data_IF_143408250636
#
_entry.id   IF_143408250636
#
_cell.length_a   1.000
_cell.length_b   1.000
_cell.length_c   1.000
_cell.angle_alpha   90.00
_cell.angle_beta   90.00
_cell.angle_gamma   90.00
#
_symmetry.space_group_name_H-M   'P 1'
#
loop_
_entity.id
_entity.type
_entity.pdbx_description
1 polymer ?
#
# COMPACT_ATOMS: atom_id res chain seq x y z
N UNK A 1 3.96 5.42 9.78
CA UNK A 1 3.00 4.09 9.67
C UNK A 1 4.34 3.22 9.97
N UNK A 2 4.20 2.57 10.19
CA UNK A 2 5.67 1.59 10.20
C UNK A 2 4.57 -0.08 9.37
N UNK A 3 5.90 -0.95 9.01
CA UNK A 3 5.34 -1.75 8.44
C UNK A 3 6.90 -2.61 7.59
N UNK A 4 6.62 -3.94 7.21
CA UNK A 4 7.22 -4.50 6.30
C UNK A 4 7.86 -3.90 4.77
N UNK A 5 9.07 -4.16 4.24
CA UNK A 5 8.91 -4.75 2.93
C UNK A 5 9.49 -5.49 2.22
N UNK A 6 8.26 -5.77 1.03
CA UNK A 6 8.81 -7.32 0.10
C UNK A 6 9.06 -6.59 -0.93
N UNK A 7 10.02 -7.00 -1.60
CA UNK A 7 10.62 -6.95 -2.60
C UNK A 7 10.54 -8.57 -3.49
N UNK A 8 10.18 -8.20 -4.91
CA UNK A 8 9.82 -9.40 -5.87
C UNK A 8 10.51 -9.51 -6.86
N UNK A 9 11.79 -10.53 -7.37
CA UNK A 9 12.28 -10.69 -8.33
C UNK A 9 11.53 -10.18 -9.67
N UNK A 10 10.33 -10.82 -9.90
CA UNK A 10 9.48 -10.81 -10.85
C UNK A 10 8.19 -10.09 -11.14
N UNK A 11 8.25 -8.48 -10.76
CA UNK A 11 7.49 -7.50 -10.16
C UNK A 11 6.21 -7.85 -11.62
N UNK A 12 6.79 -8.03 -12.97
CA UNK A 12 5.33 -8.29 -13.92
C UNK A 12 4.25 -9.47 -13.73
N UNK A 13 4.89 -10.51 -12.95
CA UNK A 13 4.10 -11.05 -13.01
C UNK A 13 3.30 -10.86 -11.07
N UNK A 14 4.11 -11.06 -10.49
CA UNK A 14 3.88 -10.91 -9.21
C UNK A 14 2.84 -9.30 -8.54
N UNK A 15 3.15 -7.98 -9.23
CA UNK A 15 2.16 -6.80 -8.97
C UNK A 15 0.84 -7.07 -9.48
N UNK A 16 0.56 -7.60 -10.93
CA UNK A 16 -0.69 -7.54 -10.64
C UNK A 16 -1.37 -8.77 -10.13
N UNK A 17 -0.74 -9.54 -9.48
CA UNK A 17 -1.54 -10.93 -8.73
C UNK A 17 -2.39 -9.93 -7.41
N UNK A 18 -1.49 -9.18 -6.87
CA UNK A 18 -1.44 -8.39 -5.86
C UNK A 18 -2.55 -7.22 -5.87
N UNK A 19 -2.45 -6.55 -7.63
CA UNK A 19 -3.69 -5.54 -7.87
C UNK A 19 -4.68 -6.26 -7.85
N UNK A 20 -4.93 -7.73 -8.48
CA UNK A 20 -5.99 -8.62 -7.80
C UNK A 20 -6.85 -8.72 -6.83
N UNK A 21 -5.75 -8.94 -5.89
CA UNK A 21 -6.14 -9.73 -4.41
C UNK A 21 -6.66 -7.98 -3.95
N UNK A 22 -5.94 -7.45 -3.92
CA UNK A 22 -6.39 -5.92 -3.18
C UNK A 22 -7.66 -5.28 -3.98
N UNK A 23 -8.36 -5.85 -5.01
CA UNK A 23 -9.23 -5.45 -5.94
C UNK A 23 -8.99 -4.32 -6.74
N UNK A 24 -7.65 -3.94 -7.53
CA UNK A 24 -7.33 -2.41 -7.50
C UNK A 24 -7.11 -2.69 -8.99
N UNK A 25 -7.65 -1.45 -9.45
CA UNK A 25 -8.21 -1.52 -11.43
C UNK A 25 -7.17 -0.37 -11.91
N UNK A 26 -6.34 -0.16 -12.65
CA UNK A 26 -5.79 0.39 -13.23
C UNK A 26 -6.75 1.30 -13.79
N UNK A 27 -7.28 2.95 -13.60
CA UNK A 27 -8.01 3.34 -14.81
C UNK A 27 -9.70 3.06 -15.15
N UNK A 28 -10.13 1.78 -13.97
CA UNK A 28 -11.50 1.31 -13.57
C UNK A 28 -11.94 2.20 -11.69
N UNK A 29 -13.06 1.90 -11.23
CA UNK A 29 -13.42 2.20 -10.42
C UNK A 29 -12.88 0.91 -9.46
N UNK A 30 -11.83 1.42 -8.23
CA UNK A 30 -11.46 0.38 -7.01
C UNK A 30 -11.41 1.34 -6.17
N UNK A 31 -11.51 0.57 -4.42
CA UNK A 31 -11.26 1.38 -3.63
C UNK A 31 -9.81 1.62 -3.27
N UNK A 32 -8.75 0.74 -3.93
CA UNK A 32 -7.68 1.48 -3.80
C UNK A 32 -6.76 2.39 -4.68
N UNK A 33 -6.07 2.79 -4.57
CA UNK A 33 -4.99 3.68 -5.31
C UNK A 33 -3.38 3.12 -4.76
N UNK A 34 -2.62 2.73 -6.30
CA UNK A 34 -1.57 2.65 -6.12
C UNK A 34 -0.57 3.73 -6.18
N UNK A 35 0.08 4.33 -4.71
CA UNK A 35 1.26 5.41 -4.64
C UNK A 35 2.65 5.06 -4.70
N UNK A 36 3.43 5.38 -4.76
CA UNK A 36 4.36 5.37 -5.04
C UNK A 36 5.09 6.76 -3.66
N UNK A 37 5.83 5.81 -2.54
CA UNK A 37 5.82 6.63 -1.30
C UNK A 37 7.78 6.64 -0.78
N UNK A 38 8.35 7.34 -0.53
CA UNK A 38 9.47 7.53 0.21
C UNK A 38 9.00 6.46 1.61
N UNK A 39 10.17 5.59 1.97
CA UNK A 39 10.29 4.71 2.88
C UNK A 39 11.40 5.09 3.98
N UNK A 40 11.37 5.03 4.69
CA UNK A 40 12.65 4.21 6.09
C UNK A 40 12.90 3.11 6.30
N UNK A 41 14.12 2.73 5.51
CA UNK A 41 14.52 1.20 6.05
C UNK A 41 15.98 1.10 6.65
N UNK A 42 16.05 0.40 8.12
CA UNK A 42 17.77 0.93 8.31
C UNK A 42 18.31 1.65 8.24
N UNK A 43 17.59 3.41 7.98
CA UNK A 43 18.44 4.39 8.19
C UNK A 43 18.85 4.91 6.86
N UNK A 44 18.38 4.04 5.59
CA UNK A 44 18.23 4.79 3.96
C UNK A 44 16.94 4.46 3.55
N UNK A 45 16.51 5.61 3.13
CA UNK A 45 15.33 6.53 2.16
C UNK A 45 15.35 5.59 0.89
N UNK A 46 14.17 4.57 0.56
CA UNK A 46 13.81 3.78 -0.56
C UNK A 46 12.40 3.89 -1.09
N UNK A 47 12.27 4.02 -2.58
CA UNK A 47 10.75 4.13 -3.01
C UNK A 47 9.85 2.89 -2.64
N UNK A 48 8.87 2.87 -2.37
CA UNK A 48 8.31 1.55 -2.21
C UNK A 48 6.68 1.72 -2.78
N UNK A 49 5.74 1.03 -3.40
CA UNK A 49 4.32 1.00 -3.64
C UNK A 49 3.59 0.79 -2.70
N UNK A 50 2.60 1.69 -2.08
CA UNK A 50 1.53 1.76 -1.29
C UNK A 50 0.53 1.54 -1.94
N UNK A 51 -0.44 0.74 -1.26
CA UNK A 51 -2.23 1.02 -1.47
C UNK A 51 -2.49 1.70 -0.36
N UNK A 52 -3.22 3.13 -1.37
CA UNK A 52 -3.68 3.68 -0.19
C UNK A 52 -5.69 3.82 -0.89
N UNK A 53 -6.30 3.54 0.39
CA UNK A 53 -8.20 3.57 0.32
C UNK A 53 -8.16 5.00 0.01
N UNK A 54 -9.04 4.92 -1.66
CA UNK A 54 -9.73 6.38 -1.62
C UNK A 54 -10.66 6.79 -0.56
N UNK A 55 -10.75 7.48 0.37
CA UNK A 55 -11.56 7.79 1.59
C UNK A 55 -11.97 9.19 0.88
N UNK A 56 -12.79 9.36 0.25
CA UNK A 56 -14.01 10.27 -0.48
C UNK A 56 -15.16 9.65 0.67
N UNK A 57 -15.40 8.69 0.82
CA UNK A 57 -16.47 8.90 1.73
C UNK A 57 -16.10 8.14 3.23
N UNK A 58 -16.53 8.22 4.03
CA UNK A 58 -16.57 8.34 5.71
C UNK A 58 -16.77 7.04 6.13
N UNK A 59 -16.28 5.72 6.00
CA UNK A 59 -16.28 4.42 6.32
C UNK A 59 -15.88 3.55 7.28
N UNK A 60 -16.12 4.67 8.67
CA UNK A 60 -16.12 4.33 9.87
C UNK A 60 -14.65 3.88 10.61
N UNK A 61 -13.27 4.20 9.46
CA UNK A 61 -12.15 3.91 10.12
C UNK A 61 -11.64 4.35 11.02
N UNK A 62 -11.52 3.67 12.21
CA UNK A 62 -10.56 4.27 13.41
C UNK A 62 -9.13 4.33 13.11
N UNK A 63 -8.55 5.53 13.15
CA UNK A 63 -7.32 6.12 12.86
C UNK A 63 -6.48 5.33 13.83
N UNK A 64 -5.25 4.63 13.71
CA UNK A 64 -4.04 4.27 14.69
C UNK A 64 -2.93 5.50 14.98
N UNK A 65 -3.48 6.09 16.57
CA UNK A 65 -2.20 7.08 16.68
C UNK A 65 -0.53 7.08 16.51
N UNK A 66 -0.02 5.36 16.67
CA UNK A 66 1.21 5.00 16.67
C UNK A 66 1.16 4.55 15.11
N UNK A 67 0.18 4.65 14.27
CA UNK A 67 0.63 4.23 12.31
C UNK A 67 1.31 2.49 12.97
N UNK A 68 1.12 2.00 14.04
CA UNK A 68 1.52 0.41 13.99
C UNK A 68 0.41 -0.69 14.24
N UNK A 69 0.00 -1.79 13.01
CA UNK A 69 -1.26 -2.61 12.96
C UNK A 69 -0.68 -3.53 14.26
N UNK A 70 0.08 -3.97 14.39
CA UNK A 70 0.40 -5.30 15.42
C UNK A 70 0.92 -4.29 16.36
N UNK A 71 0.63 -4.24 17.54
CA UNK A 71 0.78 -3.65 19.07
C UNK A 71 1.24 -5.15 20.18
#
# INVERSE_FOLDING_TARGET
MYGEILTFDDPVIRLPAIDRLEGFHPGGPCLYRRVLVPVQVNGTVLPAWLYVADVNEYLGFKPLPSGKWRS
#
